data_IF_854671721150
#
_entry.id   IF_854671721150
#
_cell.length_a   1.000
_cell.length_b   1.000
_cell.length_c   1.000
_cell.angle_alpha   90.00
_cell.angle_beta   90.00
_cell.angle_gamma   90.00
#
_symmetry.space_group_name_H-M   'P 1'
#
loop_
_entity.id
_entity.type
_entity.pdbx_description
1 polymer ?
#
# COMPACT_ATOMS: atom_id res chain seq x y z
N UNK A 1 -6.60 7.13 -22.59
CA UNK A 1 -5.41 7.12 -21.48
C UNK A 1 -4.82 5.59 -20.76
N UNK A 2 -3.54 5.57 -21.03
CA UNK A 2 -3.73 4.39 -20.04
C UNK A 2 -4.13 4.51 -18.02
N UNK A 3 -4.45 3.65 -17.35
CA UNK A 3 -5.17 3.93 -16.34
C UNK A 3 -3.48 4.13 -15.25
N UNK A 4 -3.70 5.43 -14.39
CA UNK A 4 -2.60 5.78 -13.55
C UNK A 4 -2.01 4.53 -12.12
N UNK A 5 -1.15 3.96 -12.38
CA UNK A 5 -0.54 2.70 -11.43
C UNK A 5 0.19 3.30 -10.17
N UNK A 6 -0.89 3.29 -9.23
CA UNK A 6 -0.56 3.67 -7.91
C UNK A 6 -0.23 2.28 -6.95
N UNK A 7 0.72 2.26 -6.55
CA UNK A 7 1.07 1.26 -5.05
C UNK A 7 0.65 1.41 -3.71
N UNK A 8 0.00 1.11 -3.03
CA UNK A 8 -0.46 1.41 -1.48
C UNK A 8 0.98 0.79 -0.75
N UNK A 9 1.54 1.30 0.46
CA UNK A 9 2.14 1.32 1.36
C UNK A 9 1.40 0.11 2.45
N UNK A 10 1.87 -0.52 2.85
CA UNK A 10 1.16 -1.33 4.61
C UNK A 10 0.55 -0.14 5.14
N UNK A 11 1.00 0.45 5.81
CA UNK A 11 0.80 1.81 6.49
C UNK A 11 -0.70 2.13 6.20
N UNK A 12 -0.41 2.27 4.97
CA UNK A 12 -2.39 2.60 4.22
C UNK A 12 -3.01 1.67 4.62
N UNK A 13 -2.86 0.62 4.44
CA UNK A 13 -3.82 -0.89 4.65
C UNK A 13 -3.93 -0.86 5.50
N UNK A 14 -2.81 -0.64 6.68
CA UNK A 14 -3.22 -0.88 8.13
C UNK A 14 -4.07 0.39 8.88
N UNK A 15 -3.43 1.64 8.10
CA UNK A 15 -4.72 2.74 8.67
C UNK A 15 -6.48 2.64 8.46
N UNK A 16 -6.25 1.59 7.42
CA UNK A 16 -7.82 1.02 6.86
C UNK A 16 -8.89 -0.21 7.72
N UNK A 17 -7.64 -0.74 7.92
CA UNK A 17 -8.08 -1.52 8.76
C UNK A 17 -8.43 -1.75 9.98
N UNK A 18 -7.37 -1.13 10.56
CA UNK A 18 -7.59 -0.72 11.87
C UNK A 18 -8.41 0.78 12.39
N UNK A 19 -9.04 1.07 11.54
CA UNK A 19 -9.80 2.41 11.64
C UNK A 19 -9.27 3.47 12.42
N UNK A 20 -8.16 3.72 11.71
CA UNK A 20 -7.23 5.05 12.51
C UNK A 20 -7.36 6.08 12.05
N UNK A 21 -7.76 7.28 12.96
CA UNK A 21 -7.66 8.73 12.81
C UNK A 21 -6.84 9.26 13.39
N UNK A 22 -6.38 10.72 12.69
CA UNK A 22 -7.23 11.35 11.44
C UNK A 22 -7.04 10.40 10.30
N UNK A 23 -5.89 9.72 10.35
CA UNK A 23 -5.63 9.64 8.73
C UNK A 23 -6.90 8.25 8.15
N UNK A 24 -7.26 7.56 8.24
CA UNK A 24 -8.68 6.40 7.74
C UNK A 24 -9.43 7.45 6.77
N UNK A 25 -9.83 8.35 6.78
CA UNK A 25 -10.73 9.10 5.66
C UNK A 25 -9.78 9.06 4.36
N UNK A 26 -8.99 9.98 4.14
CA UNK A 26 -7.83 10.09 3.20
C UNK A 26 -7.67 8.75 2.62
N UNK A 27 -7.12 7.58 3.50
CA UNK A 27 -6.74 6.34 3.23
C UNK A 27 -7.63 5.55 2.17
N UNK A 28 -8.77 5.79 2.98
CA UNK A 28 -10.19 5.00 2.48
C UNK A 28 -10.69 5.34 1.34
N UNK A 29 -10.27 6.70 0.76
CA UNK A 29 -10.98 7.56 -0.01
C UNK A 29 -9.88 6.66 -1.59
N UNK A 30 -8.14 6.69 -1.61
CA UNK A 30 -7.38 6.07 -1.96
C UNK A 30 -7.76 4.80 -2.11
N UNK A 31 -7.85 3.65 -1.32
CA UNK A 31 -8.11 2.83 -1.24
C UNK A 31 -9.45 2.25 -2.58
N UNK A 32 -10.38 2.80 -1.98
CA UNK A 32 -11.68 3.15 -3.27
C UNK A 32 -11.61 3.24 -4.40
N UNK A 33 -10.28 4.18 -4.76
CA UNK A 33 -10.01 3.70 -6.22
C UNK A 33 -9.71 2.40 -7.09
N UNK A 34 -9.80 1.20 -6.44
CA UNK A 34 -9.73 0.44 -6.70
C UNK A 34 -10.46 -0.16 -7.66
N UNK A 35 -12.18 0.44 -7.94
CA UNK A 35 -13.07 0.23 -8.33
C UNK A 35 -13.03 1.95 -9.30
N UNK A 36 -12.40 2.23 -9.52
CA UNK A 36 -12.45 3.43 -10.54
C UNK A 36 -11.03 2.89 -11.78
N UNK A 37 -11.94 2.98 -13.21
CA UNK A 37 -10.92 2.58 -14.30
C UNK A 37 -9.94 3.43 -14.89
N UNK A 38 -9.82 4.80 -13.94
CA UNK A 38 -8.62 5.80 -14.01
C UNK A 38 -7.18 5.36 -13.47
N UNK A 39 -7.30 4.16 -12.54
CA UNK A 39 -6.23 3.98 -11.68
C UNK A 39 -6.34 2.41 -12.13
N UNK A 40 -4.95 2.00 -11.52
CA UNK A 40 -4.58 0.51 -11.43
C UNK A 40 -3.49 0.77 -9.70
N UNK A 41 -4.40 -0.03 -8.79
CA UNK A 41 -4.13 0.23 -7.21
C UNK A 41 -3.80 -1.08 -7.28
N UNK A 42 -2.30 -0.96 -6.68
CA UNK A 42 -1.42 -2.08 -6.52
C UNK A 42 -1.01 -1.99 -4.91
N UNK A 43 -0.85 -3.41 -4.77
CA UNK A 43 -0.14 -3.57 -3.48
C UNK A 43 1.07 -5.09 -3.18
N UNK A 44 1.59 -5.20 -2.26
CA UNK A 44 2.79 -6.25 -1.61
C UNK A 44 2.11 -7.10 -1.00
N UNK A 45 2.44 -8.46 -1.16
CA UNK A 45 2.43 -9.68 -0.55
C UNK A 45 2.57 -9.44 1.10
N UNK A 46 3.79 -8.40 0.98
CA UNK A 46 4.14 -8.27 2.52
C UNK A 46 3.62 -7.09 3.32
N UNK A 47 3.14 -6.15 2.04
CA UNK A 47 1.81 -5.28 2.71
C UNK A 47 0.63 -6.19 3.39
N UNK A 48 0.29 -6.95 2.88
CA UNK A 48 -0.76 -7.98 3.01
C UNK A 48 -0.70 -8.65 4.22
N UNK A 49 0.43 -9.12 4.44
CA UNK A 49 0.44 -9.89 5.64
C UNK A 49 1.08 -8.99 6.73
N UNK A 50 1.37 -7.44 6.61
CA UNK A 50 1.29 -6.84 7.73
C UNK A 50 0.13 -6.29 7.92
N UNK A 51 -0.70 -6.08 6.92
CA UNK A 51 -1.89 -5.81 7.24
C UNK A 51 -2.41 -6.64 7.97
N UNK A 52 -2.88 -7.96 7.51
CA UNK A 52 -3.53 -9.28 8.35
C UNK A 52 -2.97 -9.16 9.43
N UNK A 53 -1.93 -9.07 10.15
CA UNK A 53 -1.13 -9.03 11.34
C UNK A 53 -1.37 -8.03 11.92
N UNK A 54 -1.69 -6.42 11.58
CA UNK A 54 -2.44 -5.57 12.49
C UNK A 54 -4.02 -5.84 12.83
N UNK A 55 -4.53 -6.30 11.26
CA UNK A 55 -6.25 -6.53 11.35
C UNK A 55 -6.37 -7.82 12.71
N UNK A 56 -5.92 -8.90 12.83
CA UNK A 56 -6.08 -9.54 13.81
C UNK A 56 -5.25 -9.07 14.83
N UNK A 57 -4.42 -8.63 14.99
CA UNK A 57 -4.36 -8.38 16.67
C UNK A 57 -5.62 -6.77 17.42
N UNK A 58 -5.88 -6.16 16.02
CA UNK A 58 -6.82 -5.39 16.56
C UNK A 58 -8.20 -5.86 16.99
N UNK A 59 -8.36 -7.21 16.59
CA UNK A 59 -9.55 -7.77 16.44
C UNK A 59 -9.55 -8.77 17.27
N UNK A 60 -8.40 -9.31 18.26
CA UNK A 60 -8.56 -10.13 19.44
C UNK A 60 -9.18 -10.68 20.15
N UNK A 61 -10.04 -9.46 20.53
CA UNK A 61 -10.71 -9.93 22.06
C UNK A 61 -12.29 -9.73 21.46
N UNK A 62 -12.52 -9.32 19.82
CA UNK A 62 -14.05 -9.51 19.34
C UNK A 62 -14.34 -11.06 18.74
N UNK A 63 -15.64 -11.50 19.44
CA UNK A 63 -16.18 -12.31 18.57
C UNK A 63 -15.91 -12.75 17.53
N UNK A 64 -15.37 -13.77 16.44
CA UNK A 64 -15.04 -13.94 15.39
C UNK A 64 -14.59 -12.91 14.79
N UNK A 65 -13.29 -12.15 15.56
CA UNK A 65 -12.53 -11.29 15.17
C UNK A 65 -11.27 -11.87 14.12
N UNK A 66 -10.68 -13.25 14.05
CA UNK A 66 -9.89 -13.40 13.35
C UNK A 66 -10.71 -14.03 11.95
N UNK A 67 -11.92 -14.02 11.38
CA UNK A 67 -12.60 -14.52 10.83
C UNK A 67 -13.13 -13.07 9.86
N UNK A 68 -13.22 -12.00 10.55
CA UNK A 68 -13.30 -10.66 10.04
C UNK A 68 -11.76 -10.10 9.52
N UNK A 69 -11.15 -10.44 10.35
CA UNK A 69 -9.58 -9.93 9.91
C UNK A 69 -9.48 -10.57 8.29
N UNK A 70 -9.83 -12.23 8.25
CA UNK A 70 -9.37 -12.86 7.39
C UNK A 70 -10.39 -12.45 5.61
N UNK A 71 -11.47 -12.10 6.06
CA UNK A 71 -12.64 -11.72 5.05
C UNK A 71 -12.20 -10.22 4.82
N UNK A 72 -11.59 -9.25 5.23
CA UNK A 72 -10.89 -7.72 5.16
C UNK A 72 -9.54 -8.35 4.36
N UNK A 73 -8.79 -9.09 4.31
CA UNK A 73 -7.64 -9.26 3.44
C UNK A 73 -7.78 -10.29 2.12
N UNK A 74 -9.24 -11.11 2.44
CA UNK A 74 -9.68 -11.20 1.41
C UNK A 74 -10.38 -10.55 0.05
N UNK A 75 -10.96 -9.85 0.69
CA UNK A 75 -11.45 -8.41 -0.37
C UNK A 75 -10.16 -7.44 -0.91
N UNK A 76 -9.29 -7.17 -0.12
CA UNK A 76 -7.98 -6.45 -0.34
C UNK A 76 -7.25 -7.28 -1.54
N UNK A 77 -6.93 -8.31 -1.60
CA UNK A 77 -6.85 -9.06 -2.50
C UNK A 77 -7.75 -9.36 -3.68
N UNK A 78 -8.64 -9.49 -3.80
CA UNK A 78 -9.92 -9.31 -4.89
C UNK A 78 -9.79 -8.54 -5.68
N UNK A 79 -10.01 -6.74 -4.66
CA UNK A 79 -9.86 -5.83 -5.68
C UNK A 79 -8.63 -5.04 -5.61
N UNK A 80 -7.18 -5.47 -5.24
CA UNK A 80 -6.11 -4.56 -5.86
C UNK A 80 -4.99 -5.60 -6.78
N UNK A 81 -4.15 -5.31 -7.56
CA UNK A 81 -3.16 -5.55 -7.73
C UNK A 81 -2.27 -6.38 -7.04
N UNK A 82 -1.90 -7.45 -7.25
CA UNK A 82 -1.08 -7.73 -6.27
C UNK A 82 0.90 -8.19 -6.88
N UNK A 83 1.52 -7.17 -6.19
CA UNK A 83 3.02 -7.37 -6.63
C UNK A 83 3.80 -8.35 -6.44
N UNK A 84 4.59 -8.79 -7.39
CA UNK A 84 5.57 -10.01 -7.22
C UNK A 84 6.83 -9.85 -6.54
N UNK A 85 7.03 -9.95 -4.85
CA UNK A 85 8.65 -9.51 -4.73
C UNK A 85 9.37 -10.97 -5.12
N UNK A 86 10.38 -10.60 -5.60
CA UNK A 86 11.31 -12.42 -6.67
C UNK A 86 12.74 -11.95 -5.77
N UNK A 87 13.40 -12.79 -5.98
CA UNK A 87 15.06 -12.71 -5.29
C UNK A 87 15.48 -11.51 -6.13
N UNK A 88 15.27 -11.09 -7.68
CA UNK A 88 16.13 -9.62 -7.92
C UNK A 88 15.49 -8.42 -7.34
N UNK A 89 14.10 -8.05 -6.72
CA UNK A 89 13.66 -7.37 -6.02
C UNK A 89 14.30 -7.06 -4.50
N UNK A 90 14.97 -8.50 -3.94
CA UNK A 90 15.46 -8.35 -2.62
C UNK A 90 16.83 -8.15 -2.57
N UNK A 91 17.69 -8.70 -3.88
CA UNK A 91 19.07 -8.34 -3.95
C UNK A 91 19.26 -6.49 -4.28
N UNK A 92 18.47 -6.29 -4.99
CA UNK A 92 18.18 -4.38 -5.04
C UNK A 92 17.94 -4.05 -3.96
N UNK A 93 17.17 -4.33 -2.89
CA UNK A 93 16.84 -3.68 -1.79
C UNK A 93 18.36 -4.14 -0.59
N UNK A 94 18.28 -4.93 -1.00
CA UNK A 94 19.81 -5.51 0.26
C UNK A 94 21.02 -4.22 -0.43
N UNK A 95 21.41 -3.83 -2.05
CA UNK A 95 22.50 -3.65 -2.70
C UNK A 95 22.21 -1.50 -2.58
N UNK A 96 21.09 -1.61 -2.30
CA UNK A 96 21.01 -0.13 -1.90
C UNK A 96 20.94 0.58 -0.73
N UNK A 97 22.45 0.69 -0.62
CA UNK A 97 22.47 1.76 0.99
C UNK A 97 21.67 2.35 1.16
N UNK A 98 21.28 3.53 0.57
CA UNK A 98 20.08 4.43 0.52
C UNK A 98 19.02 4.08 1.56
N UNK A 99 18.79 2.43 1.46
CA UNK A 99 17.29 1.63 2.33
C UNK A 99 17.99 1.48 3.58
N UNK A 100 16.86 2.22 4.49
CA UNK A 100 17.34 2.27 6.04
C UNK A 100 16.33 1.00 6.36
N UNK A 101 15.03 1.15 6.07
CA UNK A 101 14.35 -0.01 6.30
C UNK A 101 14.02 -0.80 4.96
N UNK A 102 14.01 -2.23 5.35
CA UNK A 102 14.45 -3.21 4.41
C UNK A 102 13.11 -3.76 3.79
N UNK A 103 11.82 -3.67 4.68
CA UNK A 103 10.77 -3.41 4.26
C UNK A 103 10.10 -2.27 3.03
N UNK A 104 10.72 -0.96 3.33
CA UNK A 104 10.13 -0.07 2.12
C UNK A 104 11.05 -0.38 0.97
N UNK A 105 12.01 -1.36 1.16
CA UNK A 105 12.89 -1.75 -0.21
C UNK A 105 12.58 -2.52 -0.85
N UNK A 106 11.54 -3.57 -0.29
CA UNK A 106 11.25 -4.77 -0.85
C UNK A 106 9.67 -4.01 -1.52
N UNK A 107 9.00 -3.02 -0.77
CA UNK A 107 7.71 -2.50 -1.41
C UNK A 107 8.25 -1.92 -2.58
N UNK A 108 8.99 -1.11 -2.53
CA UNK A 108 9.58 -0.03 -3.22
C UNK A 108 10.03 -0.68 -4.49
N UNK A 109 10.92 -1.67 -4.65
CA UNK A 109 11.74 -2.74 -5.86
C UNK A 109 10.18 -3.51 -6.09
N UNK A 110 9.39 -4.14 -5.32
CA UNK A 110 8.11 -4.83 -5.99
C UNK A 110 7.09 -3.69 -6.78
N UNK A 111 7.07 -2.34 -6.38
CA UNK A 111 6.16 -1.44 -7.21
C UNK A 111 6.98 -0.72 -8.88
N UNK A 112 8.40 -0.81 -8.29
CA UNK A 112 8.86 -0.67 -9.39
C UNK A 112 9.08 -1.95 -10.72
N UNK A 113 8.85 -2.99 -10.60
CA UNK A 113 8.85 -4.26 -11.30
C UNK A 113 6.69 -4.56 -11.59
N UNK A 114 6.48 -3.52 -10.80
CA UNK A 114 5.04 -3.90 -11.41
C UNK A 114 4.67 -2.28 -12.45
N UNK A 115 5.48 -1.62 -12.51
CA UNK A 115 5.97 -0.04 -12.73
C UNK A 115 4.89 0.69 -12.87
N UNK A 116 4.49 0.76 -11.46
CA UNK A 116 4.07 1.95 -10.74
C UNK A 116 5.00 2.80 -10.92
N UNK A 117 3.81 4.01 -10.61
CA UNK A 117 4.21 5.59 -11.06
C UNK A 117 3.99 6.22 -9.95
N UNK A 118 3.27 5.97 -8.78
CA UNK A 118 3.40 6.73 -7.45
C UNK A 118 3.05 5.81 -6.86
N UNK A 119 4.07 5.65 -5.29
CA UNK A 119 3.63 5.13 -3.67
C UNK A 119 2.92 5.89 -3.40
N UNK A 120 2.23 5.17 -2.51
CA UNK A 120 1.02 6.23 -1.25
C UNK A 120 1.23 5.88 -0.08
N UNK A 121 2.14 6.55 0.69
CA UNK A 121 2.32 5.98 1.80
C UNK A 121 2.61 7.63 2.52
N UNK A 122 2.09 7.81 4.16
CA UNK A 122 2.42 8.69 4.68
C UNK A 122 3.23 8.59 5.76
N UNK A 123 4.28 7.31 5.50
CA UNK A 123 5.94 8.12 5.73
C UNK A 123 7.11 7.76 4.43
N UNK A 124 6.75 9.27 4.07
CA UNK A 124 7.34 9.61 2.81
C UNK A 124 8.86 10.03 2.97
N UNK A 125 9.67 10.34 4.14
CA UNK A 125 10.70 9.99 4.71
C UNK A 125 11.30 9.08 4.24
N UNK A 126 10.81 8.12 4.82
CA UNK A 126 11.25 6.66 4.72
C UNK A 126 11.91 5.99 2.96
N UNK A 127 11.04 6.78 2.19
CA UNK A 127 11.04 6.37 0.90
C UNK A 127 12.00 7.40 0.30
N UNK A 128 12.59 8.29 0.63
CA UNK A 128 13.46 9.36 0.31
C UNK A 128 14.98 8.75 -0.92
N UNK A 129 14.82 7.65 -0.74
CA UNK A 129 15.46 6.84 -2.31
C UNK A 129 14.77 6.45 -3.52
N UNK A 130 13.69 6.94 -3.17
CA UNK A 130 12.68 6.31 -4.60
C UNK A 130 12.74 7.16 -5.72
N UNK A 131 12.95 6.75 -6.58
CA UNK A 131 12.94 7.61 -7.95
C UNK A 131 10.92 7.40 -8.69
N UNK A 132 10.19 6.95 -8.02
CA UNK A 132 8.52 6.96 -8.00
C UNK A 132 8.55 8.32 -7.30
N UNK A 133 7.40 8.99 -7.68
CA UNK A 133 6.75 10.05 -6.86
C UNK A 133 6.31 9.43 -5.72
N UNK A 134 6.32 10.01 -4.48
CA UNK A 134 6.01 9.50 -3.32
C UNK A 134 5.56 10.10 -2.67
N UNK A 135 3.58 9.98 -2.34
CA UNK A 135 2.55 11.54 -1.92
C UNK A 135 1.90 10.69 -0.40
N UNK A 136 1.43 11.04 0.34
CA UNK A 136 0.24 10.85 1.11
C UNK A 136 -0.52 10.87 0.63
N UNK A 137 -1.93 10.03 1.08
CA UNK A 137 -3.08 9.83 0.99
C UNK A 137 -4.06 11.59 0.31
N UNK A 138 -3.96 12.17 1.18
CA UNK A 138 -3.83 13.45 0.93
C UNK A 138 -3.66 14.24 0.03
N UNK A 139 -2.25 14.45 -0.44
CA UNK A 139 -1.80 15.16 -1.50
C UNK A 139 -1.95 14.43 -3.00
N UNK A 140 -2.19 13.19 -2.49
CA UNK A 140 -2.56 12.30 -4.22
C UNK A 140 -4.12 12.52 -4.32
N UNK A 141 -4.74 12.68 -3.39
CA UNK A 141 -6.11 12.27 -4.04
C UNK A 141 -6.29 14.23 -4.45
N UNK A 142 -5.74 15.14 -3.92
CA UNK A 142 -5.34 16.36 -4.37
C UNK A 142 -5.13 16.54 -5.88
N UNK A 143 -3.83 15.32 -5.97
CA UNK A 143 -3.01 16.09 -7.30
C UNK A 143 -3.68 15.26 -8.27
N UNK A 144 -4.74 14.16 -8.46
CA UNK A 144 -4.70 13.09 -9.29
C UNK A 144 -6.25 12.85 -9.39
N UNK A 145 -7.41 13.07 -7.86
CA UNK A 145 -8.01 13.35 -7.99
C UNK A 145 -9.40 14.72 -8.16
N UNK A 146 -9.22 15.04 -7.35
CA UNK A 146 -9.90 16.49 -7.23
C UNK A 146 -9.33 17.68 -8.11
N UNK A 147 -8.06 17.91 -8.43
CA UNK A 147 -7.26 19.13 -9.73
C UNK A 147 -7.36 18.29 -10.92
N UNK A 148 -8.57 17.76 -11.47
CA UNK A 148 -8.34 17.47 -13.05
C UNK A 148 -10.20 18.15 -12.84
#
# INVERSE_FOLDING_TARGET
MSPKRIFLDANILVTVLCNEYPRFGACARVLSLADDERFTVHTSPLCLAIGAYFAEKKLRNKAGGKKLARKKIELLAERLKITKIGGEAVRSALANRKILDLEDGFQYYSAMDAKCEVIVSYDKRDFHFSTLEVLDAQEFLFRYVVGR
#
